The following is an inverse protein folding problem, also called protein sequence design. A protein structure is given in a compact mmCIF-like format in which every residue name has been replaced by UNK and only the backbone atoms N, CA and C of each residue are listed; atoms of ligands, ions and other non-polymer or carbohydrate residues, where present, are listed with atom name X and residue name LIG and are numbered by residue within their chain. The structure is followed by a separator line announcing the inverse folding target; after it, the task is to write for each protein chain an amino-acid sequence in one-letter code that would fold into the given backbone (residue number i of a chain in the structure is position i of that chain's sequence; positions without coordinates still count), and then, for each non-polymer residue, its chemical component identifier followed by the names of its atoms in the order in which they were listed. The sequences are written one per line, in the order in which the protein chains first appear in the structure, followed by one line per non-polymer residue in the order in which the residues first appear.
data_IF_531943583270
#
_entry.id   IF_531943583270
#
_cell.length_a   1.000
_cell.length_b   1.000
_cell.length_c   1.000
_cell.angle_alpha   90.00
_cell.angle_beta   90.00
_cell.angle_gamma   90.00
#
_symmetry.space_group_name_H-M   'P 1'
#
loop_
_entity.id
_entity.type
_entity.pdbx_description
1 polymer ?
#
# COMPACT_ATOMS: atom_id res chain seq x y z
N UNK A 1 25.82 -13.55 -12.25
CA UNK A 1 24.91 -12.53 -11.83
C UNK A 1 24.78 -11.78 -12.98
N UNK A 2 23.47 -11.88 -13.72
CA UNK A 2 23.36 -10.97 -15.26
C UNK A 2 22.70 -9.82 -14.22
N UNK A 3 23.37 -8.81 -14.86
CA UNK A 3 23.47 -7.32 -14.35
C UNK A 3 21.72 -6.79 -14.77
N UNK A 4 20.59 -6.72 -14.28
CA UNK A 4 19.71 -5.91 -15.00
C UNK A 4 19.97 -5.22 -15.28
N UNK A 5 19.57 -4.59 -16.51
CA UNK A 5 19.72 -3.11 -16.72
C UNK A 5 19.03 -2.09 -16.31
N UNK A 6 19.55 -0.91 -16.30
CA UNK A 6 18.82 -0.01 -15.36
C UNK A 6 17.09 0.76 -15.98
N UNK A 7 17.03 0.12 -17.39
CA UNK A 7 15.55 0.23 -17.67
C UNK A 7 14.74 -0.76 -17.19
N UNK A 8 15.43 -1.86 -16.85
CA UNK A 8 14.63 -3.24 -16.22
C UNK A 8 14.18 -3.04 -15.13
N UNK A 9 15.38 -2.38 -14.03
CA UNK A 9 15.00 -2.02 -12.96
C UNK A 9 14.18 -1.10 -12.97
N UNK A 10 13.85 -0.27 -13.79
CA UNK A 10 13.23 1.12 -13.72
C UNK A 10 11.63 0.53 -14.24
N UNK A 11 11.26 0.03 -14.76
CA UNK A 11 10.34 -0.97 -15.10
C UNK A 11 9.36 -1.43 -14.20
N UNK A 12 10.43 -2.67 -13.42
CA UNK A 12 10.12 -3.39 -12.14
C UNK A 12 9.45 -2.24 -10.90
N UNK A 13 10.50 -1.18 -10.83
CA UNK A 13 9.61 -0.06 -9.88
C UNK A 13 8.62 0.57 -10.38
N UNK A 14 8.27 0.73 -11.21
CA UNK A 14 7.06 1.54 -12.18
C UNK A 14 5.85 0.79 -11.45
N UNK A 15 6.07 -0.19 -11.99
CA UNK A 15 4.79 -1.44 -12.36
C UNK A 15 4.95 -1.80 -10.55
N UNK A 16 5.33 -1.90 -9.79
CA UNK A 16 5.10 -2.00 -8.27
C UNK A 16 4.44 -0.68 -8.16
N UNK A 17 5.46 0.29 -7.78
CA UNK A 17 4.90 1.99 -7.93
C UNK A 17 2.94 1.84 -8.39
N UNK A 18 3.27 1.37 -9.02
CA UNK A 18 1.00 1.41 -9.91
C UNK A 18 0.58 0.20 -9.10
N UNK A 19 0.81 -0.57 -9.11
CA UNK A 19 0.35 -1.51 -8.33
C UNK A 19 -0.26 -1.16 -6.63
N UNK A 20 0.62 -1.24 -6.28
CA UNK A 20 0.31 -0.12 -5.01
C UNK A 20 -0.25 0.79 -4.94
N UNK A 21 -0.44 1.51 -5.62
CA UNK A 21 -1.51 2.88 -5.74
C UNK A 21 -2.75 2.57 -5.95
N UNK A 22 -2.90 1.43 -7.05
CA UNK A 22 -4.21 0.61 -7.62
C UNK A 22 -4.75 0.18 -5.77
N UNK A 23 -3.92 -1.22 -5.25
CA UNK A 23 -4.66 -1.26 -3.91
C UNK A 23 -4.59 -0.39 -3.00
N UNK A 24 -3.80 0.54 -2.80
CA UNK A 24 -4.79 1.90 -1.59
C UNK A 24 -5.98 2.80 -2.42
N UNK A 25 -6.08 2.73 -3.45
CA UNK A 25 -7.40 2.96 -3.98
C UNK A 25 -8.54 2.00 -4.26
N UNK A 26 -8.47 1.23 -3.66
CA UNK A 26 -8.71 -0.13 -3.81
C UNK A 26 -9.20 -0.57 -2.44
N UNK A 27 -8.76 -0.47 -1.47
CA UNK A 27 -8.74 -0.58 -0.15
C UNK A 27 -9.69 0.80 0.67
N UNK A 28 -9.28 1.70 -0.15
CA UNK A 28 -10.43 2.93 0.72
C UNK A 28 -11.44 2.75 -0.01
N UNK A 29 -11.58 2.77 -1.11
CA UNK A 29 -13.42 1.83 -1.44
C UNK A 29 -13.87 0.83 -0.47
N UNK A 30 -12.98 -0.31 -0.30
CA UNK A 30 -13.32 -0.90 0.70
C UNK A 30 -14.00 -0.69 1.74
N UNK A 31 -13.20 0.34 2.50
CA UNK A 31 -13.42 0.94 3.89
C UNK A 31 -14.16 2.04 3.75
N UNK A 32 -14.33 2.78 2.68
CA UNK A 32 -16.01 3.78 2.11
C UNK A 32 -16.92 3.27 2.37
N UNK A 33 -17.20 1.86 1.83
CA UNK A 33 -18.41 0.96 1.84
C UNK A 33 -18.46 0.35 3.39
N UNK A 34 -17.56 -0.23 3.87
CA UNK A 34 -17.58 -1.05 5.13
C UNK A 34 -18.27 0.02 6.05
N UNK A 35 -17.77 1.33 6.09
CA UNK A 35 -18.47 2.58 7.12
C UNK A 35 -19.34 3.64 6.55
N UNK A 36 -19.39 3.16 5.03
CA UNK A 36 -20.93 4.05 4.79
C UNK A 36 -20.98 5.57 4.83
N UNK A 37 -19.30 5.72 5.03
CA UNK A 37 -19.02 7.60 5.22
C UNK A 37 -17.62 7.32 4.41
N UNK A 38 -17.70 8.62 3.28
CA UNK A 38 -16.97 8.86 2.03
C UNK A 38 -16.02 9.68 3.09
N UNK A 39 -15.94 10.18 3.94
CA UNK A 39 -15.02 11.20 5.17
C UNK A 39 -14.43 10.68 5.84
N UNK A 40 -14.23 9.43 5.80
CA UNK A 40 -13.84 8.93 7.54
C UNK A 40 -12.28 9.20 7.52
N UNK A 41 -11.78 9.38 6.60
CA UNK A 41 -10.22 10.12 6.91
C UNK A 41 -10.52 11.69 7.38
N UNK A 42 -11.71 11.79 7.48
CA UNK A 42 -11.26 13.38 7.96
C UNK A 42 -11.73 13.15 9.78
N UNK A 43 -12.70 11.89 10.10
CA UNK A 43 -13.00 11.76 11.13
C UNK A 43 -12.65 10.37 11.82
N UNK A 44 -10.95 10.34 12.11
CA UNK A 44 -9.90 9.16 12.71
C UNK A 44 -10.98 8.06 12.92
N UNK A 45 -12.00 7.40 12.20
CA UNK A 45 -12.55 6.50 12.03
C UNK A 45 -11.64 4.94 12.37
N UNK A 46 -10.82 4.60 13.32
CA UNK A 46 -10.14 3.57 13.76
C UNK A 46 -11.06 2.25 13.26
N UNK A 47 -11.75 2.15 13.20
CA UNK A 47 -12.19 0.87 12.19
C UNK A 47 -12.61 1.29 10.87
N UNK A 48 -12.40 2.36 10.19
CA UNK A 48 -12.05 2.43 8.38
C UNK A 48 -10.78 2.34 8.65
N UNK A 49 -10.00 3.05 9.28
CA UNK A 49 -8.50 2.38 9.13
C UNK A 49 -7.93 1.24 9.56
N UNK A 50 -8.49 0.54 10.05
CA UNK A 50 -8.30 -1.27 10.09
C UNK A 50 -8.77 -1.85 8.81
N UNK A 51 -9.78 -1.41 8.62
CA UNK A 51 -10.35 -2.21 7.28
C UNK A 51 -9.45 -1.82 6.37
N UNK A 52 -9.37 -0.59 5.82
CA UNK A 52 -8.05 -0.14 4.61
C UNK A 52 -6.93 -0.98 5.31
N UNK A 53 -6.07 -1.17 5.90
CA UNK A 53 -4.94 -1.49 6.59
C UNK A 53 -5.15 -3.21 5.99
N UNK A 54 -6.38 -3.80 6.73
CA UNK A 54 -6.37 -5.28 6.68
C UNK A 54 -6.24 -5.60 5.36
N UNK A 55 -7.35 -4.84 4.59
CA UNK A 55 -7.38 -5.21 2.83
C UNK A 55 -6.42 -4.87 2.12
N UNK A 56 -5.58 -3.94 2.20
CA UNK A 56 -3.97 -3.88 1.95
C UNK A 56 -3.34 -4.60 2.18
N UNK A 57 -3.41 -4.95 3.01
CA UNK A 57 -2.00 -6.15 3.50
C UNK A 57 -2.72 -7.67 3.36
N UNK A 58 -3.93 -7.95 3.24
CA UNK A 58 -4.46 -8.87 3.03
C UNK A 58 -4.42 -9.27 0.96
N UNK A 59 -4.14 -8.30 0.22
CA UNK A 59 -3.99 -8.42 -1.10
C UNK A 59 -2.60 -8.03 -1.31
N UNK A 60 -1.76 -7.55 -0.82
CA UNK A 60 -0.52 -7.57 -0.75
C UNK A 60 -0.04 -9.15 -0.14
N UNK A 61 -0.38 -9.60 0.44
CA UNK A 61 -0.71 -11.51 0.44
C UNK A 61 -0.73 -12.42 -0.10
N UNK A 62 -2.13 -11.99 -0.83
CA UNK A 62 -2.63 -12.76 -2.23
C UNK A 62 -1.68 -12.23 -3.42
N UNK A 63 -1.36 -11.63 -3.79
CA UNK A 63 -0.46 -11.12 -4.51
C UNK A 63 0.80 -11.66 -4.78
N UNK A 64 1.44 -11.40 -3.63
CA UNK A 64 2.59 -12.18 -3.13
C UNK A 64 2.77 -13.66 -3.32
N UNK A 65 2.02 -14.36 -2.61
CA UNK A 65 1.48 -15.77 -2.58
C UNK A 65 1.28 -15.84 -4.49
N UNK A 66 0.71 -15.46 -4.91
CA UNK A 66 0.58 -15.94 -6.65
C UNK A 66 1.60 -15.45 -7.50
N UNK A 67 2.54 -14.38 -6.99
CA UNK A 67 3.82 -14.33 -7.43
C UNK A 67 4.78 -15.59 -7.42
N UNK A 68 4.43 -16.12 -6.22
CA UNK A 68 5.72 -16.90 -5.69
C UNK A 68 5.48 -18.58 -6.24
N UNK A 69 4.08 -18.20 -6.58
CA UNK A 69 3.40 -19.61 -7.35
C UNK A 69 3.43 -19.78 -8.93
N UNK A 70 3.70 -18.34 -9.68
CA UNK A 70 3.56 -18.46 -11.14
C UNK A 70 4.84 -18.55 -12.27
N UNK A 71 4.90 -19.12 -12.93
CA UNK A 71 5.66 -18.75 -13.59
C UNK A 71 6.44 -17.68 -14.53
N UNK A 72 5.02 -16.61 -14.44
CA UNK A 72 5.87 -15.47 -14.50
C UNK A 72 5.66 -13.95 -13.30
N UNK A 73 5.90 -14.91 -12.18
CA UNK A 73 5.96 -14.23 -10.56
C UNK A 73 7.96 -14.15 -10.71
N UNK A 74 7.98 -12.82 -9.91
CA UNK A 74 9.21 -12.53 -9.77
C UNK A 74 9.72 -13.27 -8.13
N UNK A 75 10.81 -14.36 -8.51
CA UNK A 75 11.54 -14.44 -7.28
C UNK A 75 12.25 -13.27 -6.52
N UNK A 76 11.98 -13.48 -5.62
CA UNK A 76 13.00 -12.50 -4.57
C UNK A 76 14.20 -13.11 -4.28
N UNK A 77 15.17 -12.35 -4.72
CA UNK A 77 16.72 -12.52 -4.30
C UNK A 77 16.68 -13.01 -2.75
N UNK A 78 18.00 -13.99 -2.68
CA UNK A 78 18.04 -14.55 -1.44
C UNK A 78 18.98 -12.98 -0.26
N UNK A 79 18.76 -12.26 -1.02
CA UNK A 79 19.29 -11.55 0.18
C UNK A 79 18.21 -10.58 0.22
N UNK A 80 16.67 -10.47 0.31
CA UNK A 80 16.10 -9.66 0.80
C UNK A 80 14.79 -10.33 1.74
N UNK A 81 15.19 -9.81 2.98
CA UNK A 81 14.63 -10.37 4.16
C UNK A 81 13.22 -10.56 4.29
N UNK A 82 12.81 -11.65 4.13
CA UNK A 82 10.84 -12.00 4.00
C UNK A 82 10.83 -12.28 5.66
N UNK A 83 9.51 -11.65 5.68
CA UNK A 83 9.07 -12.06 6.83
C UNK A 83 7.71 -12.90 6.67
N UNK A 84 7.32 -14.16 7.04
CA UNK A 84 6.52 -15.12 6.85
C UNK A 84 6.27 -15.10 5.32
N UNK A 85 7.07 -15.11 4.33
CA UNK A 85 7.23 -15.10 2.90
C UNK A 85 6.59 -14.23 2.17
N UNK A 86 6.48 -13.03 2.73
CA UNK A 86 6.22 -11.65 2.10
C UNK A 86 7.58 -10.64 2.56
N UNK A 87 7.64 -9.71 1.61
CA UNK A 87 8.74 -8.77 1.47
C UNK A 87 8.43 -7.95 2.62
N UNK A 88 9.92 -7.50 3.61
CA UNK A 88 9.64 -6.55 5.03
C UNK A 88 9.04 -5.32 4.16
N UNK A 89 9.77 -4.84 2.96
CA UNK A 89 9.70 -3.71 2.20
C UNK A 89 8.11 -3.11 2.11
N UNK A 90 7.50 -3.81 1.39
CA UNK A 90 6.01 -3.65 0.98
C UNK A 90 5.13 -3.52 2.53
N UNK A 91 5.64 -4.72 3.42
CA UNK A 91 4.52 -5.09 4.56
C UNK A 91 4.77 -3.20 5.37
N UNK A 92 6.45 -3.03 5.44
CA UNK A 92 6.79 -1.24 6.12
C UNK A 92 5.91 -0.39 5.42
N UNK A 93 6.43 -0.28 4.00
CA UNK A 93 5.14 0.82 3.06
C UNK A 93 3.95 0.46 3.43
N UNK A 94 3.43 -0.39 3.44
CA UNK A 94 1.72 -0.27 3.85
C UNK A 94 1.34 -0.31 5.79
N UNK A 95 2.29 0.46 5.94
CA UNK A 95 2.23 0.74 7.75
C UNK A 95 2.66 2.35 7.62
N UNK A 96 3.40 2.57 7.22
CA UNK A 96 4.43 3.99 6.67
C UNK A 96 3.74 4.98 5.97
N UNK A 97 2.77 4.62 4.99
CA UNK A 97 2.29 5.35 3.48
C UNK A 97 1.36 5.74 4.08
N UNK A 98 0.62 4.83 4.78
CA UNK A 98 -1.59 5.55 5.25
C UNK A 98 -1.18 6.21 6.52
N UNK A 99 -0.16 6.29 7.44
CA UNK A 99 -0.04 6.93 8.43
C UNK A 99 0.62 8.62 8.31
N UNK A 100 1.35 8.40 7.37
CA UNK A 100 2.13 9.75 6.42
C UNK A 100 1.19 10.75 5.61
N UNK A 101 0.25 9.44 5.12
CA UNK A 101 -1.06 10.45 4.19
C UNK A 101 -2.11 10.89 5.17
N UNK A 102 -2.35 10.50 6.03
CA UNK A 102 -3.81 10.19 6.80
C UNK A 102 -2.88 12.11 8.00
N UNK A 103 -1.70 11.85 8.27
CA UNK A 103 -1.17 13.15 9.20
C UNK A 103 -0.88 14.69 7.87
N UNK A 104 -0.56 14.31 6.74
CA UNK A 104 -0.58 15.22 5.79
C UNK A 104 -2.09 15.11 5.32
N UNK A 105 -3.05 14.59 5.24
CA UNK A 105 -4.28 15.06 5.18
C UNK A 105 -5.09 15.92 6.29
N UNK A 106 -4.68 15.30 7.41
CA UNK A 106 -4.91 16.15 8.68
C UNK A 106 -4.63 17.91 8.63
N UNK A 107 -3.23 18.03 8.33
CA UNK A 107 -2.55 19.42 7.84
C UNK A 107 -3.02 19.90 7.01
N UNK A 108 -3.48 19.48 5.91
CA UNK A 108 -3.81 20.17 5.03
C UNK A 108 -5.28 20.50 4.97
N UNK A 109 -6.04 19.89 5.97
CA UNK A 109 -7.28 20.21 5.96
C UNK A 109 -7.47 21.52 7.23
N UNK A 110 -6.55 21.23 8.77
CA UNK A 110 -6.00 22.40 9.47
C UNK A 110 -5.97 23.69 9.12
N UNK A 111 -4.88 23.78 7.84
CA UNK A 111 -4.19 24.94 7.08
C UNK A 111 -5.87 25.27 6.40
N UNK A 112 -6.75 24.63 5.92
CA UNK A 112 -7.75 25.32 5.50
C UNK A 112 -8.47 25.76 6.78
N UNK A 113 -8.36 26.23 7.72
CA UNK A 113 -9.51 26.52 8.67
C UNK A 113 -9.81 28.17 8.34
N UNK A 114 -10.45 28.75 8.37
CA UNK A 114 -11.53 29.82 7.82
C UNK A 114 -10.46 30.99 8.41
N UNK A 115 -9.42 31.76 7.53
CA UNK A 115 -9.10 33.03 7.38
C UNK A 115 -10.57 33.78 8.13
N UNK A 116 -10.54 34.35 9.10
CA UNK A 116 -11.35 35.22 10.10
C UNK A 116 -10.83 36.34 9.81
#
# INVERSE_FOLDING_TARGET
MDQLSAWQVTKSCGIASVGDAGIMVFAYWIATIATGDRMWLRGARARALTVYLGTGLSITIVVEHLALRSDWGWQYDDTMPLIGGVGLVPLVMWIIVPLVTMKLAERSVVHSGPAS
#
